data_IF_383663685718
#
_entry.id   IF_383663685718
#
_cell.length_a   1.000
_cell.length_b   1.000
_cell.length_c   1.000
_cell.angle_alpha   90.00
_cell.angle_beta   90.00
_cell.angle_gamma   90.00
#
_symmetry.space_group_name_H-M   'P 1'
#
loop_
_entity.id
_entity.type
_entity.pdbx_description
1 polymer ?
#
# COMPACT_ATOMS: atom_id res chain seq x y z
N UNK A 1 1.27 2.08 7.16
CA UNK A 1 2.45 1.58 6.03
C UNK A 1 3.65 0.73 6.59
N UNK A 2 4.46 1.64 6.90
CA UNK A 2 5.50 0.86 7.82
C UNK A 2 5.65 -0.46 8.20
N UNK A 3 5.01 -0.75 9.15
CA UNK A 3 4.82 -2.25 9.56
C UNK A 3 4.72 -3.22 8.76
N UNK A 4 3.07 -3.21 7.30
CA UNK A 4 3.41 -3.76 6.76
C UNK A 4 4.54 -3.69 5.09
N UNK A 5 5.72 -2.99 5.26
CA UNK A 5 6.82 -2.69 4.38
C UNK A 5 7.65 -2.96 4.91
N UNK A 6 7.99 -3.03 6.37
CA UNK A 6 9.25 -3.62 7.09
C UNK A 6 9.32 -5.22 6.99
N UNK A 7 8.01 -5.98 7.13
CA UNK A 7 7.27 -7.12 7.12
C UNK A 7 7.64 -7.95 5.58
N UNK A 8 7.08 -7.27 5.15
CA UNK A 8 7.60 -8.12 3.55
C UNK A 8 9.11 -7.34 3.09
N UNK A 9 9.70 -6.68 3.52
CA UNK A 9 11.15 -6.10 3.39
C UNK A 9 11.83 -7.48 3.99
N UNK A 10 11.69 -8.15 5.16
CA UNK A 10 12.61 -8.47 5.66
C UNK A 10 12.24 -9.91 5.35
N UNK A 11 11.35 -10.53 4.52
CA UNK A 11 10.98 -11.48 4.46
C UNK A 11 11.26 -12.08 2.87
N UNK A 12 11.48 -10.96 2.14
CA UNK A 12 10.93 -11.35 0.53
C UNK A 12 12.19 -12.35 -0.14
N UNK A 13 11.99 -12.78 -1.15
CA UNK A 13 13.55 -13.65 -1.52
C UNK A 13 14.09 -12.39 -2.95
N UNK A 14 15.36 -12.81 -3.01
CA UNK A 14 16.17 -11.91 -3.77
C UNK A 14 15.91 -10.97 -4.83
N UNK A 15 15.14 -11.65 -5.38
CA UNK A 15 14.52 -11.23 -6.67
C UNK A 15 13.39 -10.77 -6.53
N UNK A 16 13.09 -10.22 -5.81
CA UNK A 16 11.96 -9.27 -5.24
C UNK A 16 11.99 -8.33 -4.74
N UNK A 17 12.20 -7.16 -5.52
CA UNK A 17 12.42 -5.90 -4.81
C UNK A 17 10.63 -5.20 -4.10
N UNK A 18 10.79 -4.20 -2.96
CA UNK A 18 10.10 -4.06 -2.16
C UNK A 18 9.73 -2.55 -2.34
N UNK A 19 10.08 -1.60 -2.50
CA UNK A 19 9.82 -0.21 -2.09
C UNK A 19 8.21 0.63 -1.66
N UNK A 20 8.95 1.85 -0.91
CA UNK A 20 7.57 2.35 -0.48
C UNK A 20 7.51 3.90 -0.17
N UNK A 21 6.42 4.64 -0.07
CA UNK A 21 6.25 6.09 0.08
C UNK A 21 6.01 6.04 1.50
N UNK A 22 7.42 5.86 2.04
CA UNK A 22 8.21 6.06 3.31
C UNK A 22 9.53 6.59 3.03
N UNK A 23 9.66 7.83 4.25
CA UNK A 23 11.82 8.26 3.88
C UNK A 23 12.30 7.05 4.21
N UNK A 24 13.66 6.97 3.34
CA UNK A 24 14.54 5.86 3.06
C UNK A 24 14.09 4.78 2.52
N UNK A 25 12.72 4.44 1.50
CA UNK A 25 12.32 3.38 1.48
C UNK A 25 11.52 3.06 0.11
N UNK A 26 12.05 4.83 -0.85
CA UNK A 26 11.78 5.22 -2.05
C UNK A 26 13.22 5.62 -2.91
N UNK A 27 12.78 5.81 -3.78
CA UNK A 27 14.03 5.77 -4.50
C UNK A 27 13.83 6.91 -5.65
N UNK A 28 14.47 8.70 -5.63
CA UNK A 28 14.32 9.60 -6.40
C UNK A 28 12.80 10.34 -5.90
N UNK A 29 11.84 10.17 -7.19
CA UNK A 29 10.26 11.02 -6.78
C UNK A 29 9.61 10.36 -6.87
N UNK A 30 9.79 9.07 -6.70
CA UNK A 30 8.34 7.98 -6.83
C UNK A 30 8.97 6.41 -6.81
N UNK A 31 7.77 5.77 -5.74
CA UNK A 31 8.18 4.48 -5.20
C UNK A 31 8.07 3.34 -6.74
N UNK A 32 8.19 3.54 -8.12
CA UNK A 32 8.22 3.01 -9.38
C UNK A 32 9.74 3.45 -9.56
N UNK A 33 11.09 2.44 -9.52
CA UNK A 33 12.09 2.97 -10.12
C UNK A 33 11.88 3.10 -11.42
N UNK A 34 12.80 3.79 -11.97
CA UNK A 34 12.88 4.33 -13.66
C UNK A 34 13.19 3.73 -14.48
N UNK A 35 13.96 2.82 -14.14
CA UNK A 35 14.17 1.28 -15.31
C UNK A 35 12.98 1.31 -15.72
N UNK A 36 11.81 1.18 -14.72
CA UNK A 36 10.55 0.27 -15.14
C UNK A 36 9.64 1.33 -15.77
N UNK A 37 9.41 2.95 -15.42
CA UNK A 37 8.79 3.90 -15.60
C UNK A 37 9.08 5.13 -15.19
N UNK A 38 9.36 5.97 -15.75
CA UNK A 38 9.57 7.26 -15.45
C UNK A 38 8.35 8.07 -14.84
N UNK A 39 8.38 8.26 -13.66
CA UNK A 39 6.66 8.44 -13.36
C UNK A 39 6.60 9.32 -12.15
N UNK A 40 6.16 10.43 -11.88
CA UNK A 40 6.04 10.62 -9.90
C UNK A 40 4.97 10.31 -9.65
N UNK A 41 3.51 9.27 -9.76
CA UNK A 41 3.42 8.55 -9.36
C UNK A 41 3.75 8.26 -7.98
N UNK A 42 3.13 8.10 -6.95
CA UNK A 42 3.83 7.39 -5.46
C UNK A 42 2.94 6.51 -4.83
N UNK A 43 2.26 5.26 -5.38
CA UNK A 43 2.01 3.94 -4.60
C UNK A 43 2.79 3.85 -3.63
N UNK A 44 1.37 3.69 -2.48
CA UNK A 44 1.60 3.25 -0.54
C UNK A 44 2.99 2.10 -0.62
N UNK A 45 2.96 0.96 -1.62
CA UNK A 45 4.13 -0.27 -1.78
C UNK A 45 3.99 -0.15 -3.19
N UNK A 46 5.32 -0.67 -3.94
CA UNK A 46 5.80 -0.97 -5.68
C UNK A 46 6.62 -2.54 -5.00
N UNK A 47 5.59 -3.90 -5.43
CA UNK A 47 6.61 -4.94 -5.42
C UNK A 47 7.13 -4.81 -7.13
N UNK A 48 8.35 -5.53 -7.22
CA UNK A 48 8.83 -5.81 -8.34
C UNK A 48 9.41 -7.19 -8.69
N UNK A 49 8.87 -8.46 -8.81
CA UNK A 49 8.73 -9.65 -9.13
C UNK A 49 10.04 -9.57 -10.58
N UNK A 50 10.77 -10.08 -10.15
CA UNK A 50 11.85 -10.91 -11.31
C UNK A 50 11.84 -11.90 -11.58
N UNK A 51 11.20 -13.12 -10.64
CA UNK A 51 11.53 -14.24 -11.24
C UNK A 51 10.87 -14.48 -12.18
N UNK A 52 10.20 -13.79 -13.05
CA UNK A 52 9.16 -14.16 -14.11
C UNK A 52 9.73 -13.50 -15.24
N UNK A 53 9.29 -13.98 -16.70
CA UNK A 53 9.78 -12.96 -17.54
C UNK A 53 7.98 -12.74 -18.64
N UNK A 54 7.88 -11.96 -19.00
CA UNK A 54 8.15 -10.27 -18.08
C UNK A 54 7.87 -10.05 -16.59
N UNK A 55 8.88 -9.37 -16.15
CA UNK A 55 9.12 -9.01 -14.50
C UNK A 55 7.33 -8.52 -14.09
N UNK A 56 6.90 -8.72 -13.05
CA UNK A 56 5.86 -8.33 -12.65
C UNK A 56 5.73 -6.95 -11.99
N UNK A 57 4.79 -6.16 -11.83
CA UNK A 57 5.11 -5.31 -10.69
C UNK A 57 3.49 -5.16 -10.11
N UNK A 58 3.89 -5.42 -8.95
CA UNK A 58 2.77 -4.75 -8.01
C UNK A 58 2.72 -3.64 -7.13
N UNK A 59 1.48 -2.67 -7.62
CA UNK A 59 1.16 -1.04 -7.12
C UNK A 59 0.12 -1.53 -6.20
N UNK A 60 0.85 -1.81 -5.06
CA UNK A 60 -0.53 -1.92 -3.47
C UNK A 60 -0.82 -0.11 -3.14
N UNK A 61 -2.06 -0.14 -2.53
CA UNK A 61 -2.02 0.88 -1.91
C UNK A 61 -3.58 0.41 -0.79
N UNK A 62 -3.17 1.17 0.52
CA UNK A 62 -3.82 1.30 1.70
C UNK A 62 -4.73 2.38 1.56
N UNK A 63 -5.63 1.78 1.97
CA UNK A 63 -6.54 2.93 3.00
C UNK A 63 -7.30 2.52 3.92
N UNK A 64 -7.45 3.65 4.75
CA UNK A 64 -8.72 3.00 5.90
C UNK A 64 -9.96 3.95 5.71
N UNK A 65 -10.58 3.53 5.00
CA UNK A 65 -12.21 4.05 4.65
C UNK A 65 -13.10 3.78 6.14
N UNK A 66 -14.26 4.57 6.25
CA UNK A 66 -15.58 3.87 7.09
C UNK A 66 -16.06 2.57 6.15
N UNK A 67 -16.47 1.63 7.36
CA UNK A 67 -17.39 0.56 6.38
C UNK A 67 -17.99 0.55 5.08
N UNK A 68 -18.82 1.57 5.09
CA UNK A 68 -19.85 1.83 4.07
C UNK A 68 -19.16 2.34 3.02
N UNK A 69 -17.72 2.49 2.58
CA UNK A 69 -16.96 3.63 1.80
C UNK A 69 -16.07 2.47 1.26
N UNK A 70 -15.88 1.30 1.56
CA UNK A 70 -14.98 -0.10 1.54
C UNK A 70 -14.63 0.15 0.03
N UNK A 71 -15.61 -0.48 -0.66
CA UNK A 71 -16.00 -0.34 -2.06
C UNK A 71 -15.48 0.77 -3.27
N UNK A 72 -16.16 1.76 -2.74
CA UNK A 72 -15.72 3.55 -3.03
C UNK A 72 -14.63 3.78 -3.24
N UNK A 73 -13.46 3.13 -2.13
CA UNK A 73 -12.53 3.78 -1.62
C UNK A 73 -11.53 2.61 -2.70
N UNK A 74 -11.92 1.31 -3.03
CA UNK A 74 -11.16 0.35 -3.77
C UNK A 74 -11.16 0.61 -5.05
N UNK A 75 -12.57 1.26 -5.87
CA UNK A 75 -12.83 1.84 -6.99
C UNK A 75 -11.89 2.95 -7.54
N UNK A 76 -11.67 4.02 -6.57
CA UNK A 76 -11.25 5.45 -6.57
C UNK A 76 -9.81 4.99 -6.77
N UNK A 77 -8.73 4.05 -6.09
CA UNK A 77 -7.68 3.61 -5.73
C UNK A 77 -7.14 2.91 -7.20
N UNK A 78 -8.32 1.93 -7.84
CA UNK A 78 -7.77 1.23 -9.35
C UNK A 78 -7.60 2.25 -10.15
N UNK A 79 -8.76 3.42 -10.49
CA UNK A 79 -9.22 4.72 -11.15
C UNK A 79 -7.87 5.64 -11.28
N UNK A 80 -7.36 5.54 -10.33
CA UNK A 80 -6.21 6.06 -10.24
C UNK A 80 -4.67 6.01 -10.47
N UNK A 81 -4.31 4.68 -10.56
CA UNK A 81 -2.91 4.31 -11.22
C UNK A 81 -4.03 3.18 -12.40
N UNK A 82 -4.85 3.45 -12.69
CA UNK A 82 -5.40 3.01 -14.44
C UNK A 82 -4.14 3.12 -15.04
N UNK A 83 -3.74 4.32 -15.25
CA UNK A 83 -3.15 4.94 -16.93
C UNK A 83 -1.29 4.29 -16.41
N UNK A 84 -1.27 4.75 -15.10
CA UNK A 84 0.30 4.16 -14.71
C UNK A 84 0.34 3.05 -14.72
N UNK A 85 -0.82 1.99 -14.29
CA UNK A 85 -0.54 0.45 -14.81
C UNK A 85 -0.39 0.09 -15.92
N UNK A 86 -1.54 0.86 -16.91
CA UNK A 86 -1.25 0.63 -18.61
C UNK A 86 0.15 1.08 -19.21
N UNK A 87 0.53 2.05 -18.82
CA UNK A 87 1.71 2.85 -19.32
C UNK A 87 3.02 1.73 -18.94
N UNK A 88 2.90 1.23 -17.48
CA UNK A 88 3.63 -0.10 -16.98
C UNK A 88 3.82 -1.37 -18.08
N UNK A 89 2.52 -1.81 -18.42
CA UNK A 89 2.61 -2.95 -19.26
C UNK A 89 3.01 -2.33 -21.07
N UNK A 90 2.48 -1.49 -21.32
CA UNK A 90 2.97 -1.07 -23.15
C UNK A 90 4.77 -0.94 -22.39
N UNK A 91 5.32 -0.89 -21.22
CA UNK A 91 6.48 -0.82 -21.57
C UNK A 91 7.23 -2.28 -21.34
N UNK A 92 6.53 -3.18 -21.56
CA UNK A 92 6.93 -4.53 -21.37
C UNK A 92 6.64 -5.35 -20.37
N UNK A 93 6.65 -4.88 -19.30
CA UNK A 93 6.02 -5.29 -17.88
C UNK A 93 4.53 -5.92 -17.36
N UNK A 94 4.17 -7.10 -16.67
CA UNK A 94 2.63 -7.36 -16.19
C UNK A 94 2.77 -6.40 -15.30
N UNK A 95 1.67 -5.58 -14.91
CA UNK A 95 1.57 -4.67 -13.63
C UNK A 95 -0.54 -5.46 -13.52
N UNK A 96 -0.43 -4.92 -11.99
CA UNK A 96 -1.95 -5.04 -11.26
C UNK A 96 -1.67 -3.47 -10.46
N UNK A 97 -2.98 -3.06 -9.89
CA UNK A 97 -3.49 -2.36 -8.72
C UNK A 97 -3.79 -3.54 -7.87
N UNK A 98 -3.58 -3.14 -6.70
CA UNK A 98 -4.07 -4.03 -5.49
C UNK A 98 -4.20 -3.01 -4.43
N UNK A 99 -5.34 -2.53 -4.56
CA UNK A 99 -6.12 -1.88 -3.04
C UNK A 99 -6.14 -2.72 -1.98
N UNK A 100 -5.88 -2.34 -0.62
CA UNK A 100 -6.02 -3.03 0.72
C UNK A 100 -6.66 -2.25 1.48
N UNK A 101 -8.04 -2.19 1.66
CA UNK A 101 -8.98 -1.29 2.68
C UNK A 101 -8.88 -2.03 4.20
N UNK A 102 -8.74 -1.54 5.22
CA UNK A 102 -8.69 -1.93 6.79
C UNK A 102 -9.43 -0.97 6.89
N UNK A 103 -10.76 -1.45 7.45
CA UNK A 103 -11.83 -0.93 7.97
C UNK A 103 -11.37 0.45 9.14
N UNK A 104 -11.49 1.46 9.10
CA UNK A 104 -11.28 2.55 10.87
C UNK A 104 -11.48 1.95 12.09
N UNK A 105 -12.65 0.65 12.19
CA UNK A 105 -13.20 -0.14 13.09
C UNK A 105 -11.96 -1.36 12.97
N UNK A 106 -10.60 -1.47 12.09
CA UNK A 106 -9.89 -2.68 12.00
C UNK A 106 -10.60 -3.92 10.94
N UNK A 107 -11.79 -3.57 10.63
CA UNK A 107 -12.33 -4.75 10.02
C UNK A 107 -11.50 -4.65 8.66
N UNK A 108 -11.29 -5.95 8.01
CA UNK A 108 -10.55 -6.20 6.53
C UNK A 108 -11.54 -7.56 6.51
N UNK A 109 -11.97 -7.31 5.13
CA UNK A 109 -13.14 -8.08 4.71
C UNK A 109 -12.33 -9.26 3.95
N UNK A 110 -13.15 -10.14 3.30
CA UNK A 110 -12.66 -12.02 2.63
C UNK A 110 -11.62 -11.16 1.53
N UNK A 111 -12.06 -10.50 0.60
CA UNK A 111 -11.17 -10.16 -0.57
C UNK A 111 -9.92 -9.68 -0.22
N UNK A 112 -9.99 -8.42 0.89
CA UNK A 112 -8.93 -7.57 1.36
C UNK A 112 -7.51 -8.71 1.51
N UNK A 113 -8.38 -9.79 2.90
CA UNK A 113 -7.39 -10.54 3.30
C UNK A 113 -7.15 -11.69 2.21
N UNK A 114 -7.42 -12.28 1.55
CA UNK A 114 -7.42 -12.81 -0.02
C UNK A 114 -6.08 -11.80 -0.85
N UNK A 115 -6.18 -10.22 -0.57
CA UNK A 115 -5.42 -9.94 -1.50
C UNK A 115 -4.10 -9.60 -0.37
N UNK A 116 -3.90 -9.58 0.86
CA UNK A 116 -3.42 -9.56 1.53
C UNK A 116 -2.18 -11.04 1.83
N UNK A 117 -3.02 -11.86 1.59
CA UNK A 117 -2.33 -13.38 1.81
C UNK A 117 -2.15 -13.45 0.34
N UNK A 118 -2.29 -13.14 -0.54
CA UNK A 118 -1.55 -13.01 -2.19
C UNK A 118 0.17 -12.11 -1.76
N UNK A 119 0.25 -11.07 -1.49
CA UNK A 119 1.38 -10.44 -1.26
C UNK A 119 2.42 -11.17 -0.69
N UNK A 120 1.50 -11.58 0.66
CA UNK A 120 2.61 -12.26 1.46
C UNK A 120 2.91 -13.81 1.18
N UNK A 121 2.10 -14.35 0.70
CA UNK A 121 3.02 -15.19 -0.09
C UNK A 121 3.69 -15.12 -1.67
N UNK A 122 3.58 -13.80 -1.98
CA UNK A 122 4.85 -13.59 -2.93
C UNK A 122 5.96 -13.33 -2.29
N UNK A 123 6.25 -12.45 -1.19
CA UNK A 123 7.22 -12.17 -0.03
C UNK A 123 7.32 -12.94 0.63
N UNK A 124 6.87 -14.15 0.75
CA UNK A 124 7.26 -15.44 1.07
C UNK A 124 7.10 -15.07 3.14
N UNK A 125 6.38 -14.31 3.24
CA UNK A 125 5.93 -14.09 4.70
C UNK A 125 5.19 -15.39 5.08
N UNK A 126 5.55 -16.09 6.23
CA UNK A 126 5.33 -17.44 7.15
C UNK A 126 4.37 -17.32 7.89
N UNK A 127 4.26 -16.21 8.85
CA UNK A 127 3.32 -15.86 9.77
C UNK A 127 2.68 -14.69 9.50
N UNK A 128 2.35 -14.43 8.32
CA UNK A 128 1.44 -13.06 7.96
C UNK A 128 0.36 -12.79 8.66
N UNK A 129 -0.32 -13.87 9.63
CA UNK A 129 -1.45 -13.74 10.02
C UNK A 129 -1.54 -13.16 11.28
N UNK A 130 -0.41 -12.97 12.50
CA UNK A 130 -0.12 -11.61 13.02
C UNK A 130 0.17 -10.56 12.58
N UNK A 131 0.83 -9.98 10.90
CA UNK A 131 0.77 -8.95 10.52
C UNK A 131 -0.47 -8.13 10.22
N UNK A 132 -1.45 -8.74 9.46
CA UNK A 132 -3.04 -8.80 9.74
C UNK A 132 -3.76 -8.35 10.76
N UNK A 133 -3.56 -8.93 11.85
CA UNK A 133 -4.05 -8.82 13.71
C UNK A 133 -3.29 -7.12 13.78
N UNK A 134 -1.81 -7.00 13.57
CA UNK A 134 -1.65 -5.98 13.92
C UNK A 134 -2.32 -4.83 12.89
N UNK A 135 -2.37 -5.17 11.57
CA UNK A 135 -2.94 -3.87 10.57
C UNK A 135 -4.39 -3.70 11.16
N UNK A 136 -4.70 -4.73 11.72
CA UNK A 136 -6.46 -4.14 12.13
C UNK A 136 -6.19 -3.46 13.28
N UNK A 137 -5.44 -3.52 14.32
CA UNK A 137 -4.92 -2.95 15.85
C UNK A 137 -4.72 -1.26 15.21
N UNK A 138 -3.58 -1.82 14.22
CA UNK A 138 -3.18 0.12 13.65
C UNK A 138 -4.13 0.68 13.57
N UNK A 139 -4.95 0.41 12.20
CA UNK A 139 -6.43 1.19 11.96
C UNK A 139 -6.96 1.27 12.97
N UNK A 140 -7.67 0.82 13.98
CA UNK A 140 -8.45 1.23 14.90
C UNK A 140 -7.72 1.95 16.12
N UNK A 141 -6.62 2.27 16.45
CA UNK A 141 -5.90 2.95 17.47
C UNK A 141 -5.35 3.87 16.71
N UNK A 142 -5.61 4.08 15.55
CA UNK A 142 -5.29 5.43 14.30
C UNK A 142 -6.60 6.33 14.30
N UNK A 143 -7.66 5.26 13.88
CA UNK A 143 -9.15 6.46 13.46
C UNK A 143 -9.61 6.70 14.86
N UNK A 144 -9.19 5.42 16.52
CA UNK A 144 -9.52 6.54 17.31
C UNK A 144 -8.57 7.95 18.01
N UNK A 145 -7.23 7.69 17.09
CA UNK A 145 -6.60 8.89 17.72
C UNK A 145 -6.78 10.19 17.05
N UNK A 146 -6.98 10.08 15.92
CA UNK A 146 -7.60 11.07 15.16
C UNK A 146 -8.95 11.41 15.49
N UNK A 147 -10.19 10.49 15.66
CA UNK A 147 -11.13 11.24 16.61
C UNK A 147 -11.36 11.62 17.81
N UNK A 148 -10.07 11.51 18.89
CA UNK A 148 -10.18 12.62 20.31
C UNK A 148 -9.45 13.68 19.56
N UNK A 149 -8.67 13.53 18.91
CA UNK A 149 -7.49 14.55 18.46
C UNK A 149 -8.53 16.07 17.83
N UNK A 150 -9.41 15.59 17.17
CA UNK A 150 -9.82 16.55 16.15
C UNK A 150 -11.15 17.71 17.13
N UNK A 151 -10.99 17.96 18.27
CA UNK A 151 -11.43 18.86 19.21
C UNK A 151 -10.51 19.44 20.02
N UNK A 152 -9.24 18.62 19.74
CA UNK A 152 -8.16 19.92 20.70
C UNK A 152 -7.44 21.29 20.00
N UNK A 153 -6.84 22.34 20.12
CA UNK A 153 -6.52 22.75 19.84
C UNK A 153 -5.32 22.62 18.58
N UNK A 154 -4.22 21.45 19.50
CA UNK A 154 -3.64 21.24 18.30
C UNK A 154 -3.98 20.44 16.95
N UNK A 155 -5.38 20.16 16.93
CA UNK A 155 -5.86 19.81 16.01
C UNK A 155 -6.22 21.07 14.79
N UNK A 156 -5.99 22.04 14.99
CA UNK A 156 -6.22 23.25 14.41
C UNK A 156 -5.07 22.94 12.99
N UNK A 157 -6.40 22.73 11.80
CA UNK A 157 -5.77 22.67 10.27
C UNK A 157 -4.45 23.66 10.01
N UNK A 158 -5.33 25.04 10.04
CA UNK A 158 -4.00 25.95 9.61
C UNK A 158 -2.60 25.57 10.54
N UNK A 159 -2.16 25.07 11.31
CA UNK A 159 -1.16 24.52 12.12
C UNK A 159 -0.55 23.81 11.31
N UNK A 160 -0.97 22.87 10.60
CA UNK A 160 -0.10 21.67 9.67
C UNK A 160 -0.12 22.51 8.46
N UNK A 161 -0.77 23.49 8.02
CA UNK A 161 -0.50 23.96 6.65
C UNK A 161 0.21 25.15 6.23
N UNK A 162 1.25 25.12 7.93
CA UNK A 162 2.18 25.97 7.43
C UNK A 162 2.95 25.30 6.64
N UNK A 163 3.77 25.96 5.89
CA UNK A 163 5.56 25.72 4.98
C UNK A 163 6.47 25.97 6.16
#
# INVERSE_FOLDING_TARGET
MAHLYSTLKENKPDNLEVYADLEGAFIGSSTVPVEIMLTNSRPDITLIDRRHEPASVTLVELTIPFTSGINAAADRKRARYEFLSNDIKDAGFQCQTIPIEVCSRGHINSRNRSSLASIFHTCQVKKYQQTIKSLSKLSLLGSYTVYNSRNSDSWNIVSLLKP
#
